data_IF_755372682611
#
_entry.id   IF_755372682611
#
_cell.length_a   1.000
_cell.length_b   1.000
_cell.length_c   1.000
_cell.angle_alpha   90.00
_cell.angle_beta   90.00
_cell.angle_gamma   90.00
#
_symmetry.space_group_name_H-M   'P 1'
#
loop_
_entity.id
_entity.type
_entity.pdbx_description
1 polymer ?
#
# COMPACT_ATOMS: atom_id res chain seq x y z
N UNK A 1 2.64 16.63 28.33
CA UNK A 1 1.85 16.18 27.04
C UNK A 1 1.44 14.54 28.02
N UNK A 2 0.35 14.18 28.23
CA UNK A 2 -0.41 13.30 28.34
C UNK A 2 0.12 12.14 27.67
N UNK A 3 0.75 11.22 27.92
CA UNK A 3 1.46 9.89 26.66
C UNK A 3 -0.27 9.18 26.69
N UNK A 4 -0.60 9.08 25.19
CA UNK A 4 -2.05 8.53 25.17
C UNK A 4 -1.67 6.81 25.06
N UNK A 5 -1.99 6.13 25.49
CA UNK A 5 -1.62 4.63 26.06
C UNK A 5 -2.68 3.82 25.07
N UNK A 6 -2.87 2.48 24.63
CA UNK A 6 -3.35 1.68 24.76
C UNK A 6 -4.64 1.57 25.77
N UNK A 7 -5.71 1.50 25.63
CA UNK A 7 -6.72 0.99 26.64
C UNK A 7 -8.08 0.26 25.93
N UNK A 8 -8.42 -0.39 26.84
CA UNK A 8 -9.92 -1.58 26.35
C UNK A 8 -10.80 -0.34 26.33
N UNK A 9 -11.97 -0.84 25.13
CA UNK A 9 -13.38 -0.20 25.20
C UNK A 9 -14.14 -1.06 24.90
N UNK A 10 -15.75 -1.10 25.06
CA UNK A 10 -16.51 -1.60 24.67
C UNK A 10 -17.46 -1.01 23.49
N UNK A 11 -17.68 -1.95 22.49
CA UNK A 11 -18.78 -1.68 21.39
C UNK A 11 -19.55 -2.45 20.80
N UNK A 12 -20.91 -2.59 21.06
CA UNK A 12 -21.65 -3.34 20.32
C UNK A 12 -22.03 -4.64 21.84
N UNK A 13 -21.28 -4.51 22.83
CA UNK A 13 -21.62 -5.55 23.86
C UNK A 13 -20.20 -6.48 23.59
N UNK A 14 -19.32 -6.09 22.94
CA UNK A 14 -18.01 -6.71 22.87
C UNK A 14 -16.76 -5.71 22.94
N UNK A 15 -15.02 -6.37 23.94
CA UNK A 15 -14.35 -5.83 24.10
C UNK A 15 -13.29 -5.27 23.17
N UNK A 16 -12.64 -4.37 22.69
CA UNK A 16 -11.98 -4.22 22.20
C UNK A 16 -10.74 -3.54 22.50
N UNK A 17 -9.20 -3.55 22.20
CA UNK A 17 -8.32 -2.67 22.49
C UNK A 17 -8.28 -1.58 21.62
N UNK A 18 -8.11 -0.15 21.67
CA UNK A 18 -7.55 0.98 21.12
C UNK A 18 -5.73 0.53 21.43
N UNK A 19 -5.46 0.60 20.02
CA UNK A 19 -3.91 0.51 19.92
C UNK A 19 -3.61 1.07 18.34
N UNK A 20 -1.94 1.34 18.11
CA UNK A 20 -1.80 2.02 16.65
C UNK A 20 -2.07 0.76 15.76
N UNK A 21 -2.54 1.49 14.63
CA UNK A 21 -3.24 0.73 13.29
C UNK A 21 -1.98 0.15 12.47
N UNK A 22 -2.21 -1.29 12.01
CA UNK A 22 -0.90 -1.61 11.37
C UNK A 22 -1.87 -1.37 9.47
N UNK A 23 -0.50 -0.68 9.12
CA UNK A 23 -0.85 -0.72 7.30
C UNK A 23 0.52 -1.08 6.90
N UNK A 24 -0.28 -2.29 5.54
CA UNK A 24 0.38 -2.48 4.68
C UNK A 24 1.05 -1.80 3.04
N UNK A 25 2.26 -1.96 2.59
CA UNK A 25 2.39 -1.21 1.58
C UNK A 25 3.51 -2.25 0.70
N UNK A 26 3.25 -2.50 -0.17
CA UNK A 26 3.59 -3.41 -1.59
C UNK A 26 4.39 -2.91 -2.62
N UNK A 27 5.51 -2.64 -2.55
CA UNK A 27 6.52 -1.98 -3.37
C UNK A 27 6.78 -3.56 -4.54
N UNK A 28 6.12 -2.72 -5.70
CA UNK A 28 6.05 -3.41 -6.86
C UNK A 28 7.03 -3.43 -7.78
N UNK A 29 7.61 -4.52 -8.48
CA UNK A 29 8.70 -3.69 -9.43
C UNK A 29 9.06 -5.02 -10.78
N UNK A 30 9.12 -4.33 -12.47
CA UNK A 30 9.08 -4.37 -12.93
C UNK A 30 9.41 -4.23 -14.25
N UNK A 31 10.19 -5.08 -15.23
CA UNK A 31 11.13 -4.56 -16.47
C UNK A 31 10.70 -4.05 -17.11
N UNK A 32 10.98 -2.72 -18.11
CA UNK A 32 10.43 -2.58 -19.47
C UNK A 32 10.87 -4.00 -20.68
N UNK A 33 10.45 -3.15 -21.87
CA UNK A 33 10.64 -4.01 -22.55
C UNK A 33 12.12 -3.50 -22.92
N UNK A 34 12.72 -2.56 -22.44
CA UNK A 34 14.15 -2.20 -22.79
C UNK A 34 15.32 -3.01 -21.53
N UNK A 35 14.29 -3.25 -20.62
CA UNK A 35 14.95 -4.16 -19.49
C UNK A 35 15.45 -3.20 -18.00
N UNK A 36 15.15 -2.16 -18.32
CA UNK A 36 15.58 -1.27 -17.52
C UNK A 36 14.10 -1.22 -16.22
N UNK A 37 14.12 -1.21 -14.82
CA UNK A 37 13.25 -1.35 -13.78
C UNK A 37 12.63 -0.46 -13.94
N UNK A 38 11.05 -0.41 -13.37
CA UNK A 38 10.32 0.01 -12.85
C UNK A 38 9.88 -0.42 -11.72
N UNK A 39 9.23 0.90 -11.79
CA UNK A 39 7.97 0.73 -9.87
C UNK A 39 6.92 0.87 -10.44
N UNK A 40 5.24 0.23 -9.94
CA UNK A 40 4.62 0.69 -9.66
C UNK A 40 3.82 1.31 -9.12
N UNK A 41 3.48 2.31 -9.38
CA UNK A 41 2.64 3.31 -8.18
C UNK A 41 1.38 4.21 -8.62
N UNK A 42 0.83 4.17 -7.72
CA UNK A 42 -0.42 5.02 -7.77
C UNK A 42 -0.83 6.61 -7.11
N UNK A 43 -1.56 7.29 -7.88
CA UNK A 43 -1.79 8.30 -7.45
C UNK A 43 -3.21 8.40 -6.60
N UNK A 44 -2.64 8.92 -5.43
CA UNK A 44 -4.30 9.13 -4.47
C UNK A 44 -5.40 10.47 -5.17
N UNK A 45 -6.17 9.41 -4.78
CA UNK A 45 -8.00 10.46 -5.52
C UNK A 45 -8.34 11.29 -4.14
N UNK A 46 -9.25 12.01 -4.51
CA UNK A 46 -9.99 12.73 -3.60
C UNK A 46 -10.86 12.14 -2.25
N UNK A 47 -10.85 10.90 -2.63
CA UNK A 47 -11.95 9.81 -1.26
C UNK A 47 -10.61 9.84 -0.59
N UNK A 48 -9.26 9.64 -0.20
CA UNK A 48 -8.21 9.34 0.39
C UNK A 48 -8.66 10.44 1.05
N UNK A 49 -8.37 10.35 2.68
CA UNK A 49 -8.35 10.91 3.98
C UNK A 49 -7.14 11.91 3.77
N UNK A 50 -5.63 11.69 3.42
CA UNK A 50 -4.64 12.67 3.29
C UNK A 50 -3.73 12.34 1.88
N UNK A 51 -2.60 13.58 2.26
CA UNK A 51 -1.89 13.36 0.94
C UNK A 51 -3.02 13.20 -0.70
N UNK A 52 -3.90 13.56 -1.16
CA UNK A 52 -4.60 13.65 -2.40
C UNK A 52 -3.54 14.75 -3.61
N UNK A 53 -3.75 13.40 -4.24
CA UNK A 53 -2.73 14.26 -5.78
C UNK A 53 -1.32 13.56 -5.61
N UNK A 54 -0.69 13.07 -4.44
CA UNK A 54 0.41 12.45 -4.38
C UNK A 54 0.73 10.91 -4.48
N UNK A 55 1.21 10.47 -5.35
CA UNK A 55 1.50 9.40 -5.81
C UNK A 55 2.32 8.26 -4.53
N UNK A 56 1.98 6.80 -4.38
CA UNK A 56 2.20 6.38 -3.49
C UNK A 56 2.41 4.65 -3.75
N UNK A 57 2.79 4.00 -3.09
CA UNK A 57 2.75 2.30 -3.74
C UNK A 57 1.31 2.09 -3.09
N UNK A 58 0.77 0.60 -3.74
CA UNK A 58 -0.58 0.42 -3.53
C UNK A 58 -0.48 -0.16 -1.36
N UNK A 59 -1.19 0.87 -0.91
CA UNK A 59 -0.90 0.22 1.10
C UNK A 59 -2.20 0.65 1.34
N UNK A 60 -2.62 0.02 2.88
CA UNK A 60 -4.01 0.31 3.34
C UNK A 60 -4.03 -0.25 4.54
N UNK A 61 -4.83 -0.69 5.50
CA UNK A 61 -5.08 -1.01 6.83
C UNK A 61 -5.68 -2.31 6.65
N UNK A 62 -4.73 -3.01 7.68
CA UNK A 62 -5.53 -4.62 8.16
C UNK A 62 -6.38 -4.81 8.31
N UNK A 63 -7.26 -5.79 8.12
CA UNK A 63 -8.78 -5.65 8.15
C UNK A 63 -9.01 -7.18 9.48
N UNK A 64 -9.75 -6.58 10.10
CA UNK A 64 -9.83 -7.82 11.14
C UNK A 64 -9.87 -9.47 11.10
N UNK A 65 -10.19 -9.62 9.54
CA UNK A 65 -10.63 -11.44 9.34
C UNK A 65 -9.25 -11.66 8.28
N UNK A 66 -8.01 -10.99 7.94
CA UNK A 66 -7.49 -11.72 7.16
C UNK A 66 -5.65 -10.93 8.09
N UNK A 67 -4.29 -11.88 7.44
CA UNK A 67 -3.44 -11.88 7.55
C UNK A 67 -2.63 -10.57 6.99
N UNK A 68 -1.44 -9.97 7.48
CA UNK A 68 -0.74 -8.97 6.90
C UNK A 68 -0.14 -9.37 5.06
N UNK A 69 0.18 -10.43 4.55
CA UNK A 69 0.39 -10.73 3.54
C UNK A 69 -0.80 -10.54 2.76
N UNK A 70 -1.58 -11.07 3.66
CA UNK A 70 -3.38 -10.78 2.22
C UNK A 70 -4.01 -9.35 2.20
N UNK A 71 -3.41 -8.85 3.67
CA UNK A 71 -4.01 -7.63 3.21
C UNK A 71 -3.11 -6.53 1.96
N UNK A 72 -1.71 -7.06 2.07
CA UNK A 72 -1.00 -6.33 0.90
C UNK A 72 -1.18 -6.86 -0.34
N UNK A 73 -1.99 -7.92 -0.71
CA UNK A 73 -2.97 -8.68 -1.83
C UNK A 73 -3.62 -7.63 -1.79
N UNK A 74 -4.33 -8.18 -1.13
CA UNK A 74 -5.50 -7.13 -0.75
C UNK A 74 -6.20 -5.88 -1.83
N UNK A 75 -4.90 -5.40 -1.05
CA UNK A 75 -5.00 -3.39 -1.24
C UNK A 75 -4.12 -3.72 -2.96
N UNK A 76 -3.33 -4.46 -2.91
CA UNK A 76 -2.67 -4.32 -4.26
C UNK A 76 -3.39 -4.41 -5.72
N UNK A 77 -4.37 -5.45 -5.42
CA UNK A 77 -5.61 -6.00 -6.10
C UNK A 77 -6.76 -5.24 -6.46
N UNK A 78 -7.07 -3.86 -5.14
CA UNK A 78 -8.00 -3.00 -5.17
C UNK A 78 -7.19 -1.89 -6.03
N UNK A 79 -6.52 -1.10 -5.44
CA UNK A 79 -5.93 -0.22 -6.26
C UNK A 79 -5.22 -0.20 -7.38
N UNK A 80 -5.13 -1.60 -7.87
CA UNK A 80 -4.15 -1.74 -9.31
C UNK A 80 -4.58 -2.34 -10.56
N UNK A 81 -5.36 -3.58 -9.56
CA UNK A 81 -6.25 -4.65 -10.59
C UNK A 81 -5.16 -6.00 -10.74
N UNK A 82 -4.35 -5.84 -10.28
CA UNK A 82 -2.85 -6.68 -10.33
C UNK A 82 -3.55 -7.91 -8.96
N UNK A 83 -3.19 -8.71 -9.38
CA UNK A 83 -3.57 -10.29 -8.81
C UNK A 83 -2.23 -11.10 -8.50
N UNK A 84 -1.50 -10.52 -6.80
CA UNK A 84 -0.11 -11.21 -7.18
C UNK A 84 -0.24 -12.32 -6.01
N UNK A 85 0.21 -13.54 -7.24
CA UNK A 85 -0.03 -14.70 -6.29
C UNK A 85 1.17 -14.74 -4.47
N UNK A 86 0.99 -15.29 -3.62
CA UNK A 86 1.57 -15.37 -1.89
C UNK A 86 3.10 -15.75 -2.18
N UNK A 87 3.25 -16.17 -2.95
CA UNK A 87 4.61 -16.87 -2.94
C UNK A 87 5.77 -15.72 -3.98
N UNK A 88 5.22 -14.60 -4.58
CA UNK A 88 5.61 -13.65 -4.80
C UNK A 88 5.93 -12.28 -3.88
N UNK A 89 4.96 -12.33 -2.76
CA UNK A 89 5.21 -11.38 -1.40
C UNK A 89 6.36 -11.79 -0.60
N UNK A 90 7.56 -10.90 -0.76
CA UNK A 90 8.29 -10.69 0.28
C UNK A 90 8.70 -9.59 1.26
N UNK A 91 8.57 -9.94 2.47
CA UNK A 91 8.75 -9.02 3.58
C UNK A 91 10.44 -8.42 3.43
N UNK A 92 10.04 -7.17 3.43
CA UNK A 92 11.28 -5.72 3.97
C UNK A 92 11.54 -5.90 4.66
N UNK A 93 10.19 -4.67 5.54
CA UNK A 93 10.64 -4.33 6.94
C UNK A 93 9.33 -3.98 7.76
N UNK A 94 9.23 -3.55 8.55
CA UNK A 94 8.18 -3.01 9.72
C UNK A 94 9.17 -1.43 9.70
N UNK A 95 8.10 -0.25 9.79
CA UNK A 95 8.42 1.03 10.16
C UNK A 95 7.26 0.90 10.96
N UNK A 96 8.23 1.50 12.26
CA UNK A 96 7.19 1.28 13.87
C UNK A 96 7.33 2.79 14.48
N UNK A 97 8.30 3.34 13.55
CA UNK A 97 8.34 4.87 14.30
C UNK A 97 7.66 5.99 14.37
N UNK A 98 6.49 6.46 15.51
CA UNK A 98 5.79 7.44 15.63
C UNK A 98 5.62 8.64 14.42
N UNK A 99 4.98 8.79 13.62
CA UNK A 99 4.96 9.89 13.19
C UNK A 99 3.65 10.90 13.71
N UNK A 100 4.16 12.27 13.73
CA UNK A 100 3.33 13.45 14.23
C UNK A 100 1.51 13.41 14.29
N UNK A 101 1.44 12.77 12.96
CA UNK A 101 0.05 12.65 12.25
C UNK A 101 -0.53 11.46 12.21
N UNK A 102 0.04 10.85 12.06
CA UNK A 102 -0.28 8.78 12.37
C UNK A 102 0.81 8.06 13.07
N UNK A 103 -0.48 7.21 13.82
CA UNK A 103 0.68 6.46 14.52
C UNK A 103 1.05 5.06 13.77
N UNK A 104 0.91 5.40 12.71
CA UNK A 104 0.75 3.68 11.99
C UNK A 104 1.51 2.90 12.34
N UNK A 105 1.54 1.34 12.94
CA UNK A 105 2.73 0.72 11.63
C UNK A 105 3.04 0.08 10.86
N UNK A 106 3.81 0.45 10.00
CA UNK A 106 4.09 0.20 8.27
C UNK A 106 4.95 -1.02 8.53
N UNK A 107 4.08 -2.21 7.86
CA UNK A 107 4.88 -3.55 7.09
C UNK A 107 4.73 -2.97 5.72
N UNK A 108 6.18 -3.58 5.24
CA UNK A 108 6.45 -3.01 3.64
C UNK A 108 6.78 -4.41 3.24
N UNK A 109 6.56 -4.94 1.96
CA UNK A 109 6.74 -6.25 0.89
C UNK A 109 7.05 -5.43 -0.12
N UNK A 110 7.93 -6.14 -0.91
CA UNK A 110 8.25 -6.24 -2.23
C UNK A 110 7.90 -7.49 -3.12
N UNK A 111 7.69 -7.04 -4.32
CA UNK A 111 7.40 -8.07 -4.92
C UNK A 111 7.92 -7.68 -6.46
N UNK A 112 8.82 -8.76 -7.46
CA UNK A 112 9.15 -8.69 -8.44
C UNK A 112 8.78 -9.30 -9.16
N UNK A 113 7.59 -8.90 -10.19
CA UNK A 113 7.09 -9.50 -11.64
C UNK A 113 7.80 -9.60 -12.31
N UNK A 114 7.71 -11.03 -12.79
CA UNK A 114 8.09 -11.91 -14.20
C UNK A 114 7.76 -11.11 -15.54
N UNK A 115 8.89 -11.12 -16.88
CA UNK A 115 7.97 -10.70 -17.87
C UNK A 115 8.13 -9.00 -18.07
N UNK A 116 7.57 -8.31 -18.31
CA UNK A 116 7.43 -6.65 -18.54
C UNK A 116 6.42 -6.41 -18.46
N UNK A 117 6.44 -4.48 -18.28
CA UNK A 117 5.34 -4.11 -17.66
C UNK A 117 4.18 -4.11 -18.66
N UNK A 118 4.56 -4.30 -19.93
CA UNK A 118 3.42 -4.52 -20.58
C UNK A 118 2.45 -5.75 -21.09
N UNK A 119 2.95 -6.49 -20.16
CA UNK A 119 2.50 -8.10 -19.55
C UNK A 119 0.86 -7.76 -19.07
N UNK A 120 0.96 -6.45 -18.13
CA UNK A 120 0.28 -6.25 -17.18
C UNK A 120 -0.68 -5.02 -17.70
N UNK A 121 -2.14 -5.99 -17.36
CA UNK A 121 -3.03 -4.78 -17.51
C UNK A 121 -3.66 -4.09 -15.99
N UNK A 122 -3.39 -2.69 -15.57
CA UNK A 122 -3.53 -1.72 -14.71
C UNK A 122 -5.03 -1.52 -14.71
N UNK A 123 -5.76 -1.39 -13.87
CA UNK A 123 -6.97 -0.96 -13.39
C UNK A 123 -7.25 -0.28 -11.91
N UNK A 124 -8.37 0.88 -12.06
CA UNK A 124 -8.54 0.96 -10.40
C UNK A 124 -10.25 0.96 -10.00
N UNK A 125 -10.57 -0.21 -10.62
CA UNK A 125 -11.87 -0.64 -11.21
C UNK A 125 -12.34 -1.26 -9.68
N UNK A 126 -11.26 -2.07 -8.84
CA UNK A 126 -11.65 -2.20 -7.83
C UNK A 126 -11.96 -1.33 -6.52
N UNK A 127 -10.73 -0.23 -6.38
CA UNK A 127 -10.79 0.73 -5.20
C UNK A 127 -11.88 1.32 -4.88
N UNK A 128 -11.73 1.56 -3.37
CA UNK A 128 -13.21 2.77 -2.92
C UNK A 128 -13.06 3.90 -4.12
N UNK A 129 -14.71 4.34 -4.36
CA UNK A 129 -14.93 5.57 -4.85
C UNK A 129 -13.91 6.65 -4.61
N UNK A 130 -13.03 7.24 -5.69
CA UNK A 130 -12.37 8.41 -6.10
C UNK A 130 -11.41 8.24 -4.79
N UNK A 131 -10.45 7.01 -4.95
CA UNK A 131 -9.49 6.65 -3.94
C UNK A 131 -7.97 6.46 -4.89
N UNK A 132 -8.04 6.22 -5.76
CA UNK A 132 -7.11 5.84 -7.08
C UNK A 132 -7.63 7.19 -8.58
N UNK A 133 -6.66 8.09 -8.10
CA UNK A 133 -7.00 8.87 -9.85
C UNK A 133 -6.03 8.26 -11.07
N UNK A 134 -5.17 7.50 -10.62
CA UNK A 134 -4.09 7.26 -11.83
C UNK A 134 -3.11 5.86 -11.45
N UNK A 135 -2.76 5.36 -12.58
CA UNK A 135 -1.67 3.71 -12.14
C UNK A 135 -1.46 3.91 -13.34
N UNK A 136 0.54 3.72 -12.99
CA UNK A 136 1.41 3.80 -13.58
C UNK A 136 2.79 2.86 -13.25
N UNK A 137 3.39 2.07 -13.65
CA UNK A 137 4.99 1.76 -13.82
C UNK A 137 5.57 3.13 -13.93
N UNK A 138 6.65 3.44 -13.35
CA UNK A 138 7.62 4.65 -14.02
C UNK A 138 9.22 3.80 -14.09
N UNK A 139 10.28 3.98 -14.63
CA UNK A 139 11.28 3.95 -14.50
C UNK A 139 11.88 4.10 -12.96
N UNK A 140 12.66 3.80 -11.93
CA UNK A 140 13.12 3.64 -10.81
C UNK A 140 13.89 4.78 -10.70
N UNK A 141 14.80 5.58 -11.72
CA UNK A 141 15.64 6.14 -11.98
C UNK A 141 14.64 7.76 -11.97
N UNK A 142 13.80 8.06 -12.31
CA UNK A 142 13.11 8.53 -12.33
C UNK A 142 12.34 9.56 -10.74
N UNK A 143 12.24 8.21 -9.70
CA UNK A 143 11.66 8.14 -8.57
C UNK A 143 12.74 8.98 -7.64
N UNK A 144 14.13 9.06 -7.85
CA UNK A 144 15.25 9.95 -7.28
C UNK A 144 15.30 11.37 -7.60
N UNK A 145 14.94 11.48 -8.79
CA UNK A 145 14.76 12.92 -9.96
C UNK A 145 14.14 13.44 -10.20
N UNK A 146 12.69 13.05 -9.43
CA UNK A 146 11.54 13.98 -9.52
C UNK A 146 10.90 14.61 -8.21
N UNK A 147 10.38 15.81 -8.18
CA UNK A 147 9.68 16.16 -7.28
C UNK A 147 7.80 15.56 -7.36
N UNK A 148 7.68 14.11 -7.30
CA UNK A 148 6.62 13.79 -7.79
C UNK A 148 6.02 13.83 -6.76
#
# INVERSE_FOLDING_TARGET
MNKLRNFEFEYNGEKYWYSRSITVATCIFCKDSDGNWCALINKRGKGCPSAVGKWNVPAGYLDHDEDICSCGMRETYEETGLIIPRVLMNFYAINSVPDTRRQNVNVIYYVVLPGVIDDYQLTSEHSEPDEVDDIMFIPISMIFTSDI
#
